data_IF_774659303647
#
_entry.id   IF_774659303647
#
_cell.length_a   1.000
_cell.length_b   1.000
_cell.length_c   1.000
_cell.angle_alpha   90.00
_cell.angle_beta   90.00
_cell.angle_gamma   90.00
#
_symmetry.space_group_name_H-M   'P 1'
#
loop_
_entity.id
_entity.type
_entity.pdbx_description
1 polymer ?
#
# COMPACT_ATOMS: atom_id res chain seq x y z
N UNK A 1 12.15 -26.93 5.17
CA UNK A 1 12.64 -25.47 6.03
C UNK A 1 11.60 -25.06 4.97
N UNK A 2 10.48 -24.21 5.66
CA UNK A 2 9.41 -23.61 5.27
C UNK A 2 9.72 -22.32 5.39
N UNK A 3 10.69 -21.47 4.82
CA UNK A 3 11.25 -20.53 4.27
C UNK A 3 10.20 -19.38 3.75
N UNK A 4 9.36 -18.60 4.24
CA UNK A 4 8.69 -17.22 4.50
C UNK A 4 9.07 -16.67 3.12
N UNK A 5 8.12 -16.67 2.12
CA UNK A 5 8.05 -16.17 0.96
C UNK A 5 8.27 -14.72 1.76
N UNK A 6 8.52 -13.92 2.24
CA UNK A 6 9.11 -12.88 2.99
C UNK A 6 8.78 -11.70 1.69
N UNK A 7 7.42 -11.54 1.45
CA UNK A 7 7.01 -9.99 1.15
C UNK A 7 8.00 -9.28 -0.12
N UNK A 8 7.86 -10.18 -1.27
CA UNK A 8 8.67 -9.09 -2.09
C UNK A 8 8.51 -8.02 -3.22
N UNK A 9 6.93 -7.39 -2.48
CA UNK A 9 6.61 -6.08 -3.17
C UNK A 9 7.50 -5.13 -2.31
N UNK A 10 8.19 -5.59 -1.27
CA UNK A 10 8.51 -4.45 -0.01
C UNK A 10 10.33 -4.15 -0.92
N UNK A 11 10.63 -5.39 -0.91
CA UNK A 11 12.13 -5.45 -1.69
C UNK A 11 11.89 -4.69 -3.04
N UNK A 12 11.14 -5.42 -4.28
CA UNK A 12 11.49 -4.62 -5.47
C UNK A 12 10.83 -3.37 -5.30
N UNK A 13 9.77 -2.56 -4.63
CA UNK A 13 9.80 -1.04 -4.25
C UNK A 13 10.83 -0.83 -3.84
N UNK A 14 12.23 -0.96 -2.74
CA UNK A 14 13.44 -0.79 -2.39
C UNK A 14 14.34 -0.08 -3.75
N UNK A 15 14.70 -1.65 -4.22
CA UNK A 15 15.14 -1.84 -5.51
C UNK A 15 15.07 -0.54 -6.64
N UNK A 16 13.72 -0.28 -7.09
CA UNK A 16 13.03 0.48 -8.14
C UNK A 16 13.42 1.79 -7.40
N UNK A 17 13.45 2.34 -5.94
CA UNK A 17 13.49 3.67 -5.39
C UNK A 17 15.33 3.87 -5.65
N UNK A 18 16.02 2.97 -5.37
CA UNK A 18 17.22 3.08 -5.38
C UNK A 18 18.13 3.30 -7.27
N UNK A 19 17.31 2.51 -8.03
CA UNK A 19 17.76 2.68 -9.47
C UNK A 19 17.00 4.06 -10.23
N UNK A 20 15.76 4.41 -9.46
CA UNK A 20 15.66 6.20 -9.43
C UNK A 20 16.56 7.26 -8.61
N UNK A 21 17.03 6.93 -7.49
CA UNK A 21 18.25 7.56 -6.97
C UNK A 21 19.38 8.03 -7.63
N UNK A 22 19.84 7.04 -8.03
CA UNK A 22 20.94 6.72 -9.06
C UNK A 22 20.73 7.56 -10.21
N UNK A 23 19.66 7.03 -11.11
CA UNK A 23 18.94 7.80 -12.49
C UNK A 23 19.20 9.14 -12.10
N UNK A 24 18.81 9.70 -11.36
CA UNK A 24 18.33 11.09 -10.34
C UNK A 24 19.33 12.12 -10.01
N UNK A 25 20.25 10.95 -9.85
CA UNK A 25 22.03 11.74 -8.71
C UNK A 25 21.31 12.70 -7.82
N UNK A 26 20.49 12.00 -7.18
CA UNK A 26 19.98 12.09 -5.87
C UNK A 26 21.09 11.28 -4.64
N UNK A 27 21.04 12.55 -3.73
CA UNK A 27 22.33 12.15 -2.80
C UNK A 27 21.65 11.31 -1.50
N UNK A 28 22.38 10.48 -0.77
CA UNK A 28 21.61 9.61 0.23
C UNK A 28 21.01 10.63 1.15
N UNK A 29 20.97 11.72 1.97
CA UNK A 29 19.88 12.14 2.36
C UNK A 29 18.29 12.20 1.47
N UNK A 30 18.98 12.78 0.03
CA UNK A 30 17.50 13.01 -0.83
C UNK A 30 16.97 11.44 -1.12
N UNK A 31 17.80 10.54 -1.05
CA UNK A 31 17.14 9.21 -1.60
C UNK A 31 16.49 8.63 0.01
N UNK A 32 17.00 8.74 0.73
CA UNK A 32 16.19 8.74 2.18
C UNK A 32 14.67 9.18 2.22
N UNK A 33 14.52 10.75 1.82
CA UNK A 33 13.33 11.23 2.26
C UNK A 33 12.29 11.01 0.99
N UNK A 34 13.02 10.30 -0.35
CA UNK A 34 12.21 9.86 -1.71
C UNK A 34 11.44 8.62 -1.34
N UNK A 35 12.58 7.72 -0.19
CA UNK A 35 12.11 6.21 0.26
C UNK A 35 10.56 6.73 1.13
N UNK A 36 11.24 7.22 2.12
CA UNK A 36 10.31 7.57 3.48
C UNK A 36 8.81 7.79 2.76
N UNK A 37 8.88 9.48 1.76
CA UNK A 37 8.00 9.40 0.73
C UNK A 37 6.98 8.57 0.41
N UNK A 38 7.95 7.93 -0.59
CA UNK A 38 6.85 6.94 -1.04
C UNK A 38 6.68 5.53 -0.30
N UNK A 39 6.82 4.79 0.59
CA UNK A 39 6.21 4.26 1.65
C UNK A 39 5.71 4.42 2.71
N UNK A 40 5.26 5.56 2.93
CA UNK A 40 4.06 6.46 3.40
C UNK A 40 3.01 6.67 2.73
N UNK A 41 3.70 7.32 1.46
CA UNK A 41 1.90 7.33 0.47
C UNK A 41 1.44 5.91 0.01
N UNK A 42 1.82 5.05 0.08
CA UNK A 42 1.71 3.57 -0.31
C UNK A 42 0.62 3.04 1.09
N UNK A 43 1.56 3.47 2.03
CA UNK A 43 0.59 2.74 3.67
C UNK A 43 -0.76 3.82 3.43
N UNK A 44 -0.48 4.91 3.15
CA UNK A 44 -1.51 5.73 3.45
C UNK A 44 -2.66 5.11 2.15
N UNK A 45 -2.58 5.08 0.88
CA UNK A 45 -3.37 5.05 -0.08
C UNK A 45 -3.57 3.35 0.06
N UNK A 46 -2.86 2.32 1.02
CA UNK A 46 -3.33 0.61 1.22
C UNK A 46 -4.55 1.25 2.49
N UNK A 47 -4.52 1.64 3.71
CA UNK A 47 -5.08 2.53 4.64
C UNK A 47 -6.52 3.01 3.89
N UNK A 48 -6.44 4.16 2.83
CA UNK A 48 -7.74 4.46 2.73
C UNK A 48 -8.48 2.94 1.51
N UNK A 49 -7.98 2.79 0.41
CA UNK A 49 -8.86 1.59 0.29
C UNK A 49 -8.99 0.36 0.81
N UNK A 50 -8.57 0.07 1.97
CA UNK A 50 -9.35 -0.91 2.93
C UNK A 50 -10.76 -0.61 3.71
N UNK A 51 -10.43 1.12 3.87
CA UNK A 51 -11.25 1.87 4.80
C UNK A 51 -12.66 1.98 3.81
N UNK A 52 -12.54 2.42 2.09
CA UNK A 52 -13.50 2.42 1.24
C UNK A 52 -14.21 1.10 0.89
N UNK A 53 -13.08 -0.08 0.64
CA UNK A 53 -13.59 -1.29 0.50
C UNK A 53 -14.56 -2.17 1.76
N UNK A 54 -14.45 -1.61 3.30
CA UNK A 54 -15.13 -1.81 4.46
C UNK A 54 -16.44 -0.82 4.37
N UNK A 55 -16.37 0.02 4.18
CA UNK A 55 -17.19 0.96 3.70
C UNK A 55 -18.61 0.79 3.01
N UNK A 56 -17.80 0.19 1.60
CA UNK A 56 -18.42 -0.61 0.62
C UNK A 56 -19.23 -2.23 1.38
N UNK A 57 -18.56 -2.41 1.49
CA UNK A 57 -18.98 -4.16 2.03
C UNK A 57 -20.27 -4.09 3.43
N UNK A 58 -20.09 -3.31 4.05
CA UNK A 58 -21.15 -2.77 5.17
C UNK A 58 -22.16 -2.02 4.83
N UNK A 59 -22.32 -1.76 4.05
CA UNK A 59 -23.46 -1.00 3.16
C UNK A 59 -23.87 -1.87 2.29
N UNK A 60 -23.44 -2.59 1.27
CA UNK A 60 -24.01 -3.80 0.63
C UNK A 60 -24.09 -4.59 1.56
N UNK A 61 -24.27 -5.08 2.95
CA UNK A 61 -24.64 -5.76 3.62
C UNK A 61 -26.24 -5.28 4.67
N UNK A 62 -26.05 -4.18 4.66
CA UNK A 62 -27.52 -3.53 4.91
C UNK A 62 -28.23 -3.55 3.88
N UNK A 63 -27.80 -3.67 2.30
CA UNK A 63 -28.77 -3.15 1.74
C UNK A 63 -29.70 -4.55 1.34
N UNK A 64 -28.67 -5.84 1.69
CA UNK A 64 -28.99 -7.25 1.57
C UNK A 64 -29.87 -7.51 2.42
N UNK A 65 -29.26 -6.80 4.25
CA UNK A 65 -30.25 -7.50 5.18
C UNK A 65 -31.76 -6.71 5.12
N UNK A 66 -32.09 -5.33 4.26
CA UNK A 66 -33.14 -4.49 4.42
C UNK A 66 -34.14 -5.12 3.48
N UNK A 67 -34.01 -6.11 2.72
CA UNK A 67 -34.90 -6.77 1.64
C UNK A 67 -35.69 -7.97 2.25
N UNK A 68 -35.12 -8.59 3.52
CA UNK A 68 -35.82 -9.30 4.48
C UNK A 68 -36.74 -8.85 5.29
N UNK A 69 -37.04 -7.71 5.67
CA UNK A 69 -38.59 -7.19 6.19
C UNK A 69 -39.47 -6.58 5.21
N UNK A 70 -40.33 -7.35 4.48
CA UNK A 70 -41.16 -7.19 4.09
C UNK A 70 -42.62 -7.73 5.13
#
# INVERSE_FOLDING_TARGET
>A
MNEEKKNNWFQALQDKINSLSEQFGLDEVQTHAFRDFVVTTAREQFKIGSRSGAGWAFKKAREEDGVSAG
#
